data_IF_393478478117
#
_entry.id   IF_393478478117
#
_cell.length_a   1.000
_cell.length_b   1.000
_cell.length_c   1.000
_cell.angle_alpha   90.00
_cell.angle_beta   90.00
_cell.angle_gamma   90.00
#
_symmetry.space_group_name_H-M   'P 1'
#
loop_
_entity.id
_entity.type
_entity.pdbx_description
1 polymer ?
#
# COMPACT_ATOMS: atom_id res chain seq x y z
N UNK A 1 29.77 -14.14 1.70
CA UNK A 1 28.75 -12.87 1.69
C UNK A 1 27.20 -13.26 1.37
N UNK A 2 26.44 -12.11 2.39
CA UNK A 2 25.33 -12.70 2.23
C UNK A 2 24.26 -11.34 1.93
N UNK A 3 24.23 -11.38 0.66
CA UNK A 3 23.88 -10.41 0.23
C UNK A 3 22.19 -9.81 -0.71
N UNK A 4 21.59 -10.88 0.34
CA UNK A 4 20.07 -10.52 0.19
C UNK A 4 19.51 -9.21 0.82
N UNK A 5 19.86 -8.56 1.99
CA UNK A 5 19.37 -8.08 3.32
C UNK A 5 19.61 -6.69 2.92
N UNK A 6 20.40 -5.70 1.80
CA UNK A 6 21.03 -4.56 2.08
C UNK A 6 20.49 -3.96 0.52
N UNK A 7 19.58 -4.38 0.33
CA UNK A 7 19.18 -3.23 -1.13
C UNK A 7 17.98 -3.26 -1.34
N UNK A 8 16.93 -3.61 -0.80
CA UNK A 8 15.59 -3.54 -1.20
C UNK A 8 14.68 -2.55 0.12
N UNK A 9 14.59 -1.29 -0.40
CA UNK A 9 14.16 -0.52 0.39
C UNK A 9 12.42 -0.60 0.33
N UNK A 10 11.50 -1.32 0.21
CA UNK A 10 10.31 -1.33 -0.59
C UNK A 10 9.76 -2.42 -1.35
N UNK A 11 8.79 -3.32 -1.13
CA UNK A 11 8.28 -4.39 -1.78
C UNK A 11 6.20 -3.55 -1.82
N UNK A 12 6.38 -3.99 -3.25
CA UNK A 12 5.20 -3.74 -3.83
C UNK A 12 4.12 -5.06 -3.23
N UNK A 13 3.05 -5.12 -3.10
CA UNK A 13 1.99 -5.69 -3.62
C UNK A 13 0.79 -5.35 -5.02
N UNK A 14 0.85 -6.64 -5.71
CA UNK A 14 0.25 -6.31 -7.22
C UNK A 14 -1.27 -5.67 -6.58
N UNK A 15 -1.83 -4.82 -7.67
CA UNK A 15 -3.17 -4.40 -7.13
C UNK A 15 -4.66 -6.06 -7.52
N UNK A 16 -3.89 -6.78 -8.47
CA UNK A 16 -4.93 -8.05 -8.16
C UNK A 16 -5.19 -8.28 -6.99
N UNK A 17 -4.06 -8.90 -6.34
CA UNK A 17 -3.86 -9.26 -4.70
C UNK A 17 -5.55 -8.14 -3.64
N UNK A 18 -5.59 -6.94 -4.25
CA UNK A 18 -5.50 -5.90 -3.08
C UNK A 18 -7.44 -6.28 -3.84
N UNK A 19 -7.51 -6.19 -5.05
CA UNK A 19 -9.20 -6.14 -5.45
C UNK A 19 -9.76 -7.24 -5.11
N UNK A 20 -9.21 -8.49 -4.51
CA UNK A 20 -9.89 -9.15 -3.53
C UNK A 20 -9.64 -9.24 -2.18
N UNK A 21 -8.90 -8.26 -1.35
CA UNK A 21 -8.69 -9.01 -0.09
C UNK A 21 -9.62 -8.69 1.03
N UNK A 22 -11.04 -8.25 0.71
CA UNK A 22 -11.53 -8.25 1.29
C UNK A 22 -12.59 -9.72 1.72
N UNK A 23 -12.96 -10.61 0.29
CA UNK A 23 -13.60 -11.30 0.33
C UNK A 23 -12.66 -12.36 0.04
N UNK A 24 -11.87 -12.68 0.07
CA UNK A 24 -11.05 -13.69 -0.22
C UNK A 24 -9.95 -13.99 0.75
N UNK A 25 -10.34 -15.07 1.27
CA UNK A 25 -9.35 -15.16 3.20
C UNK A 25 -8.10 -16.12 2.32
N UNK A 26 -7.42 -16.30 1.32
CA UNK A 26 -6.23 -16.61 0.65
C UNK A 26 -5.57 -15.56 0.73
N UNK A 27 -6.47 -14.58 -0.48
CA UNK A 27 -5.61 -13.10 -0.49
C UNK A 27 -5.21 -12.48 0.53
N UNK A 28 -6.03 -12.43 1.69
CA UNK A 28 -6.09 -11.70 3.31
C UNK A 28 -4.78 -12.11 3.24
N UNK A 29 -4.89 -13.72 3.68
CA UNK A 29 -3.79 -14.38 4.47
C UNK A 29 -2.53 -13.91 3.39
N UNK A 30 -2.18 -14.05 2.52
CA UNK A 30 -0.76 -13.60 1.13
C UNK A 30 -0.48 -12.35 1.90
N UNK A 31 -1.66 -11.62 1.81
CA UNK A 31 -1.23 -10.26 2.10
C UNK A 31 -0.70 -9.84 3.55
N UNK A 32 -1.33 -10.77 4.12
CA UNK A 32 -0.81 -10.22 5.85
C UNK A 32 0.28 -11.18 6.20
N UNK A 33 0.93 -12.39 5.06
CA UNK A 33 2.35 -12.87 4.91
C UNK A 33 3.00 -11.90 4.39
N UNK A 34 3.10 -11.44 3.52
CA UNK A 34 3.79 -10.31 3.26
C UNK A 34 4.07 -9.30 3.74
N UNK A 35 3.18 -8.35 4.16
CA UNK A 35 3.33 -7.18 5.27
C UNK A 35 4.24 -7.76 6.30
N UNK A 36 3.79 -8.77 6.97
CA UNK A 36 4.64 -9.05 8.27
C UNK A 36 5.94 -9.61 8.08
N UNK A 37 6.41 -9.11 6.77
CA UNK A 37 8.00 -9.51 6.10
C UNK A 37 9.06 -8.20 6.92
N UNK A 38 8.84 -8.41 8.52
CA UNK A 38 9.41 -7.38 9.32
C UNK A 38 11.28 -7.65 9.29
N UNK A 39 11.21 -8.77 9.43
CA UNK A 39 12.62 -9.28 8.96
C UNK A 39 13.36 -8.71 8.31
N UNK A 40 13.11 -8.79 7.05
CA UNK A 40 13.80 -7.46 5.44
C UNK A 40 13.87 -6.08 6.25
N UNK A 41 13.11 -5.65 6.80
CA UNK A 41 13.11 -3.90 7.30
C UNK A 41 12.44 -2.98 6.09
N UNK A 42 12.23 -3.63 5.10
CA UNK A 42 11.63 -3.28 3.84
C UNK A 42 9.94 -2.36 4.47
N UNK A 43 9.69 -1.57 3.55
CA UNK A 43 8.51 -0.95 3.39
C UNK A 43 7.86 -1.59 2.66
N UNK A 44 6.12 -2.18 3.02
CA UNK A 44 5.29 -2.36 2.28
C UNK A 44 4.02 -1.36 1.52
N UNK A 45 4.56 -1.44 0.30
CA UNK A 45 3.12 -0.35 -0.77
C UNK A 45 2.20 -1.57 -1.56
N UNK A 46 1.26 -0.57 -1.57
CA UNK A 46 0.12 -1.35 -2.24
C UNK A 46 -0.60 -0.56 -3.23
N UNK A 47 -0.99 -0.85 -4.55
CA UNK A 47 -1.54 0.03 -5.32
C UNK A 47 -2.72 -0.54 -5.46
N UNK A 48 -3.80 0.36 -6.27
CA UNK A 48 -5.75 -0.58 -6.18
C UNK A 48 -6.31 -0.54 -5.24
N UNK A 49 -6.02 0.04 -4.36
CA UNK A 49 -7.15 1.00 -3.49
C UNK A 49 -8.30 1.03 -3.76
N UNK A 50 -8.87 0.76 -4.07
CA UNK A 50 -10.46 1.59 -4.09
C UNK A 50 -11.84 2.19 -3.53
N UNK A 51 -11.91 0.72 -2.37
CA UNK A 51 -12.72 1.37 -1.32
C UNK A 51 -12.53 1.54 -0.07
N UNK A 52 -12.96 1.93 1.04
CA UNK A 52 -13.04 2.24 2.14
C UNK A 52 -12.71 0.55 3.27
N UNK A 53 -13.14 -0.11 2.89
CA UNK A 53 -12.41 -1.63 3.37
C UNK A 53 -11.90 -2.12 3.04
N UNK A 54 -11.27 -1.98 1.96
CA UNK A 54 -9.97 -2.43 1.47
C UNK A 54 -8.69 -1.34 1.76
N UNK A 55 -9.00 -0.19 2.31
CA UNK A 55 -8.21 0.69 3.08
C UNK A 55 -8.07 0.56 4.57
N UNK A 56 -9.42 0.04 5.31
CA UNK A 56 -9.35 -0.22 6.77
C UNK A 56 -8.26 -1.26 7.06
N UNK A 57 -9.06 -2.16 5.86
CA UNK A 57 -8.31 -3.71 6.13
C UNK A 57 -6.16 -3.56 6.08
N UNK A 58 -5.78 -3.09 4.56
CA UNK A 58 -4.82 -3.06 4.56
C UNK A 58 -4.01 -2.07 5.97
N UNK A 59 -4.95 -1.13 6.70
CA UNK A 59 -4.19 -0.35 7.77
C UNK A 59 -4.37 -1.49 8.58
N UNK A 60 -5.41 -2.13 9.00
CA UNK A 60 -5.21 -3.44 10.51
C UNK A 60 -4.02 -4.25 9.94
N UNK A 61 -3.70 -4.27 8.61
CA UNK A 61 -2.50 -5.73 8.64
C UNK A 61 -0.98 -4.82 8.64
N UNK A 62 -1.16 -3.41 9.05
CA UNK A 62 -0.02 -2.71 9.52
C UNK A 62 0.56 -2.09 7.78
N UNK A 63 -0.16 -2.30 6.95
CA UNK A 63 0.67 -1.62 5.59
C UNK A 63 1.39 -0.56 5.52
N UNK A 64 2.56 0.11 5.15
CA UNK A 64 2.87 1.29 5.54
C UNK A 64 2.59 2.58 4.48
N UNK A 65 2.22 2.14 2.91
CA UNK A 65 1.52 3.20 1.89
C UNK A 65 0.65 1.84 1.53
N UNK A 66 -0.53 3.33 0.84
CA UNK A 66 -1.09 2.48 -0.10
C UNK A 66 -1.47 3.87 -0.99
N UNK A 67 -2.05 3.40 -2.32
CA UNK A 67 -2.46 3.93 -3.48
C UNK A 67 -4.31 3.24 -4.21
N UNK A 68 -4.56 4.32 -4.76
CA UNK A 68 -5.47 4.00 -5.57
C UNK A 68 -6.56 4.56 -5.45
N UNK A 69 -7.66 4.70 -6.39
CA UNK A 69 -8.78 5.37 -6.36
C UNK A 69 -9.67 6.03 -4.98
N UNK A 70 -9.83 4.92 -4.06
CA UNK A 70 -10.26 5.58 -2.86
C UNK A 70 -9.61 6.67 -2.41
N UNK A 71 -8.76 7.08 -2.92
CA UNK A 71 -7.60 8.57 -2.11
C UNK A 71 -7.63 9.50 -3.22
N UNK A 72 -7.17 8.87 -4.62
CA UNK A 72 -7.39 10.17 -5.79
C UNK A 72 -6.89 9.26 -6.92
N UNK A 73 -7.70 9.51 -8.01
CA UNK A 73 -7.45 9.22 -9.30
C UNK A 73 -6.24 9.62 -9.85
N UNK A 74 -5.47 9.13 -11.09
CA UNK A 74 -4.37 9.72 -11.52
C UNK A 74 -4.89 11.61 -11.72
N UNK A 75 -3.99 12.83 -11.17
CA UNK A 75 -4.47 14.03 -11.36
C UNK A 75 -3.30 14.33 -12.25
N UNK A 76 -3.49 15.64 -12.55
CA UNK A 76 -2.62 16.44 -12.90
C UNK A 76 -1.42 17.25 -12.10
N UNK A 77 -0.23 17.63 -12.67
CA UNK A 77 0.56 18.45 -11.88
C UNK A 77 -0.05 19.59 -10.80
N UNK A 78 -1.04 20.48 -11.55
CA UNK A 78 -1.62 21.47 -10.77
C UNK A 78 -2.86 21.21 -9.76
N UNK A 79 -3.34 19.87 -9.95
CA UNK A 79 -4.38 19.57 -9.33
C UNK A 79 -3.49 18.66 -7.80
N UNK A 80 -2.20 18.04 -7.92
CA UNK A 80 -1.49 17.14 -6.90
C UNK A 80 -0.85 18.53 -6.21
N UNK A 81 -0.53 19.77 -6.73
CA UNK A 81 0.13 20.66 -6.01
C UNK A 81 -0.86 21.31 -4.89
N UNK A 82 -2.01 21.46 -5.57
CA UNK A 82 -3.14 22.54 -4.77
C UNK A 82 -3.36 21.12 -3.09
N UNK A 83 -3.36 20.24 -3.40
CA UNK A 83 -3.58 19.17 -2.37
C UNK A 83 -2.75 19.03 -1.39
N UNK A 84 -1.25 19.00 -1.94
CA UNK A 84 -0.21 19.28 -1.08
C UNK A 84 0.35 20.69 -0.50
N UNK A 85 -0.11 21.65 -0.82
CA UNK A 85 -0.44 22.90 -0.29
C UNK A 85 -1.51 22.52 0.82
N UNK A 86 -2.45 22.18 0.36
CA UNK A 86 -3.57 22.15 1.63
C UNK A 86 -3.36 21.77 3.50
N UNK A 87 -2.75 20.02 2.36
CA UNK A 87 -2.11 18.98 3.56
C UNK A 87 -1.42 19.80 4.33
N UNK A 88 -0.15 20.56 4.04
CA UNK A 88 0.90 21.57 4.71
C UNK A 88 0.38 22.16 5.77
N UNK A 89 -0.95 22.88 5.43
CA UNK A 89 -1.34 24.06 6.49
C UNK A 89 -2.27 22.94 7.24
N UNK A 90 -3.00 21.85 7.39
CA UNK A 90 -3.48 21.14 7.91
C UNK A 90 -2.55 20.55 9.21
#
# INVERSE_FOLDING_TARGET
MRTLRSFLDTLKIDPSLVADICSSPLDREFARKVIGLEVLEVKVFTEGVETLAQRDLLQELSCDYAQGYYFYKALTVKAAEKIIIKQRNE
#
